data_IF_413508060754
#
_entry.id   IF_413508060754
#
_cell.length_a   1.000
_cell.length_b   1.000
_cell.length_c   1.000
_cell.angle_alpha   90.00
_cell.angle_beta   90.00
_cell.angle_gamma   90.00
#
_symmetry.space_group_name_H-M   'P 1'
#
loop_
_entity.id
_entity.type
_entity.pdbx_description
1 polymer ?
#
# COMPACT_ATOMS: atom_id res chain seq x y z
N UNK A 1 13.56 31.07 -10.39
CA UNK A 1 12.05 31.00 -9.82
C UNK A 1 12.36 29.61 -8.81
N UNK A 2 11.24 29.95 -7.47
CA UNK A 2 11.17 29.04 -6.52
C UNK A 2 10.65 27.35 -7.39
N UNK A 3 11.13 26.24 -7.50
CA UNK A 3 10.84 25.46 -7.49
C UNK A 3 9.00 25.02 -6.58
N UNK A 4 8.23 25.30 -7.55
CA UNK A 4 6.84 25.42 -6.86
C UNK A 4 5.96 24.38 -7.52
N UNK A 5 5.78 23.44 -5.91
CA UNK A 5 5.57 21.87 -6.25
C UNK A 5 4.28 22.51 -5.30
N UNK A 6 3.58 21.42 -5.96
CA UNK A 6 1.92 20.77 -5.07
C UNK A 6 2.23 19.62 -5.21
N UNK A 7 0.82 19.36 -3.23
CA UNK A 7 0.88 17.70 -3.73
C UNK A 7 -0.10 17.23 -4.28
N UNK A 8 -0.24 15.86 -4.59
CA UNK A 8 -1.31 15.08 -4.99
C UNK A 8 -1.06 13.84 -4.98
N UNK A 9 -2.29 12.87 -5.20
CA UNK A 9 -2.04 11.61 -4.70
C UNK A 9 -3.31 10.89 -5.23
N UNK A 10 -3.46 9.76 -5.68
CA UNK A 10 -4.18 9.29 -6.06
C UNK A 10 -4.96 7.90 -4.63
N UNK A 11 -5.87 7.74 -4.44
CA UNK A 11 -6.63 6.21 -3.90
C UNK A 11 -6.68 5.24 -4.71
N UNK A 12 -6.29 3.95 -3.90
CA UNK A 12 -6.62 2.66 -4.22
C UNK A 12 -7.60 1.97 -3.21
N UNK A 13 -8.79 1.73 -3.76
CA UNK A 13 -9.87 0.84 -2.96
C UNK A 13 -9.03 -0.41 -3.23
N UNK A 14 -8.75 -1.41 -2.04
CA UNK A 14 -8.03 -2.31 -1.29
C UNK A 14 -9.66 -3.76 -1.84
N UNK A 15 -9.65 -3.17 -0.39
CA UNK A 15 -10.69 -4.16 0.01
C UNK A 15 -10.36 -5.96 0.13
N UNK A 16 -9.40 -6.41 0.48
CA UNK A 16 -9.06 -7.51 1.01
C UNK A 16 -8.68 -8.12 1.72
N UNK A 17 -8.79 -9.25 1.87
CA UNK A 17 -7.92 -10.58 2.82
C UNK A 17 -7.50 -10.92 2.50
N UNK A 18 -5.49 -10.97 3.43
CA UNK A 18 -4.85 -11.71 3.31
C UNK A 18 -4.83 -12.61 4.44
N UNK A 19 -4.08 -13.77 4.23
CA UNK A 19 -3.97 -14.49 5.22
C UNK A 19 -3.84 -16.23 4.53
N UNK A 20 -4.02 -17.51 5.39
CA UNK A 20 -3.30 -18.59 5.03
C UNK A 20 -4.25 -19.63 4.50
N UNK A 21 -5.80 -18.99 4.86
CA UNK A 21 -7.49 -19.17 4.09
C UNK A 21 -8.31 -18.31 4.50
N UNK A 22 -9.57 -17.99 3.94
CA UNK A 22 -10.80 -17.55 4.49
C UNK A 22 -11.28 -17.24 5.98
N UNK A 23 -10.88 -18.86 6.76
CA UNK A 23 -11.31 -18.95 7.86
C UNK A 23 -11.14 -18.12 9.34
N UNK A 24 -9.79 -17.04 9.04
CA UNK A 24 -9.23 -16.59 9.99
C UNK A 24 -9.88 -15.49 10.48
N UNK A 25 -10.57 -14.61 8.85
CA UNK A 25 -11.24 -13.15 9.22
C UNK A 25 -12.58 -13.34 8.07
N UNK A 26 -13.49 -13.58 9.34
CA UNK A 26 -15.02 -13.09 8.86
C UNK A 26 -15.24 -11.59 8.39
N UNK A 27 -14.86 -11.61 7.22
CA UNK A 27 -14.96 -10.41 6.75
C UNK A 27 -15.81 -10.16 5.31
N UNK A 28 -17.28 -9.71 5.46
CA UNK A 28 -18.28 -9.89 4.37
C UNK A 28 -17.79 -9.21 3.10
N UNK A 29 -17.26 -7.79 3.79
CA UNK A 29 -16.23 -6.75 2.53
C UNK A 29 -15.59 -6.67 2.10
N UNK A 30 -14.00 -7.97 2.47
CA UNK A 30 -13.08 -8.01 2.03
C UNK A 30 -12.89 -9.11 0.94
N UNK A 31 -12.30 -9.27 -0.13
CA UNK A 31 -12.41 -9.92 -0.94
C UNK A 31 -10.97 -11.65 -0.58
N UNK A 32 -11.07 -12.66 -0.31
CA UNK A 32 -10.17 -13.34 0.56
C UNK A 32 -9.23 -13.65 -1.04
N UNK A 33 -7.48 -13.29 -0.92
CA UNK A 33 -6.68 -13.10 -2.02
C UNK A 33 -5.42 -14.16 -1.96
N UNK A 34 -5.52 -14.40 -0.24
CA UNK A 34 -4.18 -15.77 -0.43
C UNK A 34 -2.99 -14.45 0.49
N UNK A 35 -1.72 -14.58 -0.16
CA UNK A 35 -1.05 -13.90 0.37
C UNK A 35 -0.51 -12.48 -0.34
N UNK A 36 -1.16 -12.46 -1.32
CA UNK A 36 -0.79 -11.10 -2.09
C UNK A 36 -1.82 -10.54 -2.50
N UNK A 37 -2.51 -9.14 -2.11
CA UNK A 37 -3.29 -8.36 -3.03
C UNK A 37 -3.27 -8.46 -4.53
N UNK A 38 -4.26 -7.80 -4.89
CA UNK A 38 -4.23 -7.92 -6.52
C UNK A 38 -3.50 -7.11 -7.02
N UNK A 39 -3.20 -6.65 -8.02
CA UNK A 39 -2.41 -5.68 -8.25
C UNK A 39 -3.38 -4.64 -9.08
N UNK A 40 -3.12 -3.67 -7.97
CA UNK A 40 -3.83 -2.17 -8.10
C UNK A 40 -3.01 -1.00 -9.09
N UNK A 41 -3.67 -0.92 -10.17
CA UNK A 41 -3.10 0.52 -10.99
C UNK A 41 -3.66 1.82 -10.51
N UNK A 42 -2.20 3.05 -10.25
CA UNK A 42 -2.67 4.41 -10.59
C UNK A 42 -1.79 5.21 -11.02
N UNK A 43 -2.43 6.30 -11.22
CA UNK A 43 -1.52 6.92 -12.80
C UNK A 43 -1.00 8.53 -11.71
N UNK A 44 -0.14 8.68 -12.41
CA UNK A 44 1.21 9.70 -12.02
C UNK A 44 1.05 10.83 -13.10
N UNK A 45 0.77 11.90 -12.88
CA UNK A 45 0.58 12.69 -14.06
C UNK A 45 2.21 13.33 -14.75
N UNK A 46 2.76 13.17 -13.74
CA UNK A 46 4.42 13.46 -14.40
C UNK A 46 5.36 12.77 -14.33
N UNK A 47 6.73 12.73 -14.70
CA UNK A 47 8.12 11.69 -14.72
C UNK A 47 8.44 12.65 -13.25
N UNK A 48 8.53 13.80 -13.00
CA UNK A 48 9.53 14.40 -11.74
C UNK A 48 8.38 14.59 -10.67
N UNK A 49 7.89 13.37 -10.42
CA UNK A 49 7.12 13.34 -8.95
C UNK A 49 8.64 12.84 -7.70
N UNK A 50 8.49 13.42 -6.27
CA UNK A 50 9.35 12.99 -5.55
C UNK A 50 8.03 13.55 -4.15
N UNK A 51 9.16 13.01 -3.06
CA UNK A 51 8.88 12.99 -1.57
C UNK A 51 7.09 12.31 -1.62
N UNK A 52 7.83 11.21 -2.23
CA UNK A 52 6.46 9.86 -2.10
C UNK A 52 6.38 9.51 -0.80
N UNK A 53 4.93 9.34 -0.35
CA UNK A 53 4.56 8.67 0.94
C UNK A 53 3.15 7.70 0.28
N UNK A 54 3.51 6.46 1.11
CA UNK A 54 1.69 5.97 1.21
C UNK A 54 1.48 6.40 2.77
N UNK A 55 -0.22 5.94 2.41
CA UNK A 55 -0.85 5.71 3.30
C UNK A 55 -1.62 4.41 3.80
N UNK A 56 -2.46 3.80 4.87
CA UNK A 56 -3.30 3.04 4.35
C UNK A 56 -4.22 2.59 5.40
N UNK A 57 -5.47 1.90 5.23
CA UNK A 57 -5.83 1.38 6.47
C UNK A 57 -6.14 -0.57 6.30
N UNK A 58 -5.31 -0.95 7.57
CA UNK A 58 -5.49 -1.88 7.45
C UNK A 58 -5.96 -2.64 8.87
N UNK A 59 -6.82 -4.07 8.81
CA UNK A 59 -7.41 -4.40 9.89
C UNK A 59 -6.81 -5.89 10.84
N UNK A 60 -6.80 -6.20 11.69
CA UNK A 60 -6.42 -7.01 12.40
C UNK A 60 -5.36 -7.31 11.93
N UNK A 61 -4.13 -7.02 12.11
CA UNK A 61 -2.58 -7.23 11.72
C UNK A 61 -2.34 -8.25 12.89
N UNK A 62 -1.78 -9.25 12.64
CA UNK A 62 -1.41 -9.93 13.58
C UNK A 62 0.23 -10.31 14.08
N UNK A 63 1.12 -9.86 12.64
CA UNK A 63 2.71 -10.40 12.86
C UNK A 63 3.41 -9.13 12.07
N UNK A 64 4.21 -8.95 12.45
CA UNK A 64 5.59 -8.41 11.69
C UNK A 64 5.50 -8.96 10.17
N UNK A 65 6.45 -8.53 9.36
CA UNK A 65 6.41 -9.17 7.56
C UNK A 65 6.22 -9.10 6.80
N UNK A 66 5.45 -7.42 6.88
CA UNK A 66 4.63 -7.20 5.25
C UNK A 66 5.56 -6.48 4.45
N UNK A 67 5.43 -6.50 3.13
CA UNK A 67 6.18 -5.74 2.43
C UNK A 67 4.82 -5.03 1.60
N UNK A 68 5.39 -4.08 1.16
CA UNK A 68 4.58 -3.13 0.32
C UNK A 68 5.01 -3.09 -1.28
N UNK A 69 4.92 -3.70 -2.33
CA UNK A 69 5.23 -3.16 -3.32
C UNK A 69 4.86 -2.40 -4.20
N UNK A 70 5.77 -1.64 -4.71
CA UNK A 70 5.31 -0.31 -5.89
C UNK A 70 6.49 -0.83 -7.25
N UNK A 71 5.27 -0.79 -8.39
CA UNK A 71 5.92 -1.61 -9.53
C UNK A 71 6.67 -2.56 -9.62
N UNK A 72 6.08 -3.96 -8.66
CA UNK A 72 6.97 -4.97 -8.40
C UNK A 72 7.95 -4.66 -7.75
N UNK A 73 8.89 -3.48 -7.57
CA UNK A 73 10.02 -3.68 -5.97
C UNK A 73 9.38 -2.77 -4.68
N UNK A 74 9.75 -3.98 -3.81
CA UNK A 74 9.25 -3.72 -2.68
C UNK A 74 10.24 -2.51 -1.91
N UNK A 75 9.47 -2.07 -1.18
CA UNK A 75 9.95 -0.85 -0.49
C UNK A 75 10.39 -1.24 0.50
N UNK A 76 11.82 -0.56 0.84
CA UNK A 76 12.37 -0.48 1.79
C UNK A 76 12.15 -0.54 3.46
N UNK A 77 12.12 -1.09 4.11
CA UNK A 77 11.94 -1.16 5.66
C UNK A 77 10.54 -0.80 5.97
N UNK A 78 9.59 -1.21 4.89
CA UNK A 78 7.75 -1.13 5.40
C UNK A 78 7.63 -2.58 5.81
N UNK A 79 7.11 -2.22 7.05
CA UNK A 79 5.77 -2.90 7.71
C UNK A 79 5.10 -3.03 8.55
N UNK A 80 3.55 -3.39 8.61
CA UNK A 80 2.73 -2.64 9.38
C UNK A 80 2.87 -3.61 10.51
N UNK A 81 2.90 -2.33 11.63
CA UNK A 81 2.93 -3.00 12.86
C UNK A 81 1.70 -4.14 13.19
N UNK A 82 2.33 -5.23 14.23
CA UNK A 82 0.43 -5.72 14.94
C UNK A 82 -0.81 -5.05 15.32
N UNK A 83 -1.66 -4.71 15.03
CA UNK A 83 -3.09 -4.34 15.80
C UNK A 83 -4.15 -5.02 16.01
N UNK A 84 -4.84 -4.95 17.06
CA UNK A 84 -6.55 -5.57 16.80
C UNK A 84 -7.23 -4.36 15.95
N UNK A 85 -8.23 -4.83 15.31
CA UNK A 85 -9.03 -3.85 14.51
C UNK A 85 -8.75 -3.03 13.20
N UNK A 86 -9.14 -2.14 13.54
CA UNK A 86 -8.79 -0.66 12.33
C UNK A 86 -7.35 -0.12 12.69
N UNK A 87 -6.58 0.00 11.93
CA UNK A 87 -5.06 0.65 12.06
C UNK A 87 -5.22 1.63 11.33
N UNK A 88 -4.24 2.95 10.94
CA UNK A 88 -3.96 3.63 9.64
C UNK A 88 -2.51 3.70 10.26
N UNK A 89 -1.96 3.60 9.14
CA UNK A 89 -0.36 3.56 8.83
C UNK A 89 0.49 3.77 7.80
N UNK A 90 0.98 5.16 7.94
CA UNK A 90 1.84 5.92 7.04
C UNK A 90 3.51 5.61 7.22
N UNK A 91 3.52 5.56 5.78
CA UNK A 91 5.16 5.21 5.41
C UNK A 91 6.18 6.33 4.55
N UNK A 92 7.42 6.61 4.35
CA UNK A 92 8.08 7.12 2.74
C UNK A 92 8.09 6.15 1.70
N UNK A 93 7.44 6.02 0.63
CA UNK A 93 8.48 5.64 -0.29
C UNK A 93 9.63 5.81 -0.43
N UNK A 94 10.57 5.29 0.04
CA UNK A 94 11.73 5.04 0.01
C UNK A 94 12.79 3.60 -1.17
N UNK A 95 13.73 4.09 -1.66
CA UNK A 95 14.20 2.61 -2.71
C UNK A 95 13.40 2.51 -4.37
N UNK A 96 12.17 3.17 -4.60
CA UNK A 96 11.58 2.92 -5.62
C UNK A 96 10.62 4.40 -5.88
N UNK A 97 11.01 4.80 -7.47
CA UNK A 97 10.57 5.77 -7.73
C UNK A 97 9.42 5.63 -8.41
N UNK A 98 8.57 6.48 -8.52
CA UNK A 98 6.95 6.74 -9.27
C UNK A 98 7.55 6.92 -11.10
N UNK A 99 6.72 6.55 -11.94
CA UNK A 99 7.05 6.82 -13.07
C UNK A 99 5.44 7.51 -13.94
N UNK A 100 5.99 8.25 -14.78
CA UNK A 100 4.86 8.94 -15.15
C UNK A 100 3.92 7.92 -16.08
N UNK A 101 2.70 8.35 -15.94
CA UNK A 101 1.75 7.46 -16.29
C UNK A 101 1.15 6.18 -15.00
N UNK A 102 0.98 4.85 -15.62
CA UNK A 102 0.60 3.98 -15.21
C UNK A 102 1.62 2.99 -13.55
N UNK A 103 1.15 3.51 -12.99
CA UNK A 103 2.06 2.52 -11.47
C UNK A 103 0.83 1.50 -11.00
N UNK A 104 2.27 0.66 -10.64
CA UNK A 104 1.02 -0.21 -9.43
C UNK A 104 1.13 -0.42 -8.29
N UNK A 105 0.50 -1.09 -7.41
CA UNK A 105 0.96 -1.10 -5.92
C UNK A 105 0.24 -2.58 -5.25
N UNK A 106 0.91 -3.31 -4.54
CA UNK A 106 0.45 -4.49 -4.03
C UNK A 106 1.07 -4.83 -2.53
N UNK A 107 0.50 -5.32 -1.94
CA UNK A 107 0.92 -6.03 -0.59
C UNK A 107 0.72 -7.45 0.05
N UNK A 108 1.92 -7.38 0.60
CA UNK A 108 2.36 -8.99 0.40
C UNK A 108 2.72 -9.72 2.22
N UNK A 109 2.02 -10.45 2.55
CA UNK A 109 2.59 -10.89 4.02
C UNK A 109 2.81 -12.08 4.18
N UNK A 110 3.93 -11.99 5.60
CA UNK A 110 4.95 -13.21 5.31
C UNK A 110 4.14 -14.79 5.44
N UNK A 111 4.52 -15.50 4.69
CA UNK A 111 4.18 -16.97 4.35
C UNK A 111 4.23 -17.27 5.45
N UNK A 112 5.49 -17.28 6.28
CA UNK A 112 6.06 -18.18 7.07
C UNK A 112 5.36 -18.20 8.69
N UNK A 113 4.40 -16.99 8.32
CA UNK A 113 3.47 -17.20 9.69
C UNK A 113 1.91 -17.20 9.31
N UNK A 114 1.37 -17.54 10.70
CA UNK A 114 -0.57 -17.38 10.13
C UNK A 114 -0.99 -16.21 10.50
N UNK A 115 -0.27 -15.21 10.01
CA UNK A 115 -0.92 -13.70 10.17
C UNK A 115 -2.03 -13.24 9.17
N UNK A 116 -3.27 -12.72 9.50
CA UNK A 116 -4.20 -12.90 8.67
C UNK A 116 -5.07 -11.44 8.73
N UNK A 117 -4.20 -10.60 7.99
CA UNK A 117 -5.04 -9.31 8.05
C UNK A 117 -6.12 -9.03 6.33
N UNK A 118 -7.04 -7.69 6.89
CA UNK A 118 -7.60 -7.17 5.72
C UNK A 118 -7.01 -5.71 5.42
N UNK A 119 -7.35 -5.39 4.13
CA UNK A 119 -6.46 -4.56 4.02
C UNK A 119 -8.12 -3.33 3.27
N UNK A 120 -8.50 -2.19 3.10
CA UNK A 120 -9.12 -0.95 3.24
C UNK A 120 -9.37 -0.72 2.02
N UNK A 121 -8.17 0.90 2.17
CA UNK A 121 -7.98 1.53 1.33
C UNK A 121 -6.14 2.02 1.23
N UNK A 122 -5.83 2.08 0.10
CA UNK A 122 -4.30 2.73 -0.27
C UNK A 122 -4.20 4.21 -0.83
N UNK A 123 -3.59 4.78 -0.20
CA UNK A 123 -3.71 6.59 -0.82
C UNK A 123 -1.79 6.66 -0.96
N UNK A 124 -1.15 6.42 -2.01
CA UNK A 124 0.00 6.95 -2.91
C UNK A 124 0.24 8.76 -2.83
N UNK A 125 0.55 9.57 -1.99
CA UNK A 125 1.07 10.45 -2.04
C UNK A 125 2.02 10.91 -2.69
N UNK A 126 2.36 12.51 -3.41
CA UNK A 126 3.96 12.96 -3.92
C UNK A 126 3.68 14.47 -4.23
N UNK A 127 4.96 14.92 -4.23
CA UNK A 127 4.37 16.23 -5.19
C UNK A 127 5.56 16.31 -6.79
N UNK A 128 4.56 17.34 -6.92
CA UNK A 128 4.36 17.11 -8.66
C UNK A 128 5.21 18.54 -8.80
N UNK A 129 5.29 19.12 -10.06
CA UNK A 129 5.55 21.02 -10.10
C UNK A 129 4.35 20.97 -10.61
N UNK A 130 4.39 22.91 -10.40
CA UNK A 130 3.37 23.41 -10.60
C UNK A 130 3.87 23.98 -12.53
N UNK A 131 2.92 23.70 -13.16
CA UNK A 131 2.87 24.51 -14.64
C UNK A 131 2.65 26.12 -14.28
#
# INVERSE_FOLDING_TARGET
MADTRRANYALVTVQEHLGPNDEYLDLPWAEYVGNKTSRFEFTVPTADASDAYVELQAYDVGEYGHELLVNDTELTGFDLPPANGWQYWMDPVTGVELREGTNTVQIRRDQSTTDSLAIGTLTVHWREPVE
#
